data_IF_189741348986
#
_entry.id   IF_189741348986
#
_cell.length_a   1.000
_cell.length_b   1.000
_cell.length_c   1.000
_cell.angle_alpha   90.00
_cell.angle_beta   90.00
_cell.angle_gamma   90.00
#
_symmetry.space_group_name_H-M   'P 1'
#
loop_
_entity.id
_entity.type
_entity.pdbx_description
1 polymer ?
#
# COMPACT_ATOMS: atom_id res chain seq x y z
N UNK A 1 -14.12 -18.36 -18.63
CA UNK A 1 -12.66 -17.55 -18.02
C UNK A 1 -13.10 -16.61 -17.25
N UNK A 2 -12.90 -16.50 -16.23
CA UNK A 2 -13.15 -15.11 -15.10
C UNK A 2 -12.72 -14.30 -15.73
N UNK A 3 -13.63 -13.34 -15.51
CA UNK A 3 -13.91 -11.80 -15.99
C UNK A 3 -13.06 -11.03 -15.10
N UNK A 4 -13.10 -9.39 -15.88
CA UNK A 4 -12.48 -8.35 -14.52
C UNK A 4 -13.88 -8.17 -13.55
N UNK A 5 -15.00 -8.45 -14.38
CA UNK A 5 -15.99 -8.22 -12.74
C UNK A 5 -15.86 -8.99 -11.68
N UNK A 6 -15.20 -10.40 -12.07
CA UNK A 6 -14.91 -11.41 -11.40
C UNK A 6 -14.17 -11.06 -10.13
N UNK A 7 -12.78 -10.50 -10.88
CA UNK A 7 -11.94 -9.71 -9.60
C UNK A 7 -12.28 -8.46 -9.19
N UNK A 8 -12.68 -7.88 -9.44
CA UNK A 8 -13.46 -6.84 -8.81
C UNK A 8 -14.18 -7.18 -7.44
N UNK A 9 -15.54 -8.36 -8.20
CA UNK A 9 -16.09 -8.95 -6.59
C UNK A 9 -15.15 -9.96 -5.90
N UNK A 10 -14.27 -10.51 -6.14
CA UNK A 10 -13.53 -11.44 -4.98
C UNK A 10 -12.88 -10.56 -4.40
N UNK A 11 -12.03 -9.03 -5.12
CA UNK A 11 -11.22 -7.96 -4.42
C UNK A 11 -12.37 -7.55 -3.24
N UNK A 12 -13.51 -7.21 -3.36
CA UNK A 12 -14.76 -6.79 -2.41
C UNK A 12 -14.85 -7.66 -1.47
N UNK A 13 -14.69 -9.07 -1.88
CA UNK A 13 -15.09 -10.24 -0.56
C UNK A 13 -13.71 -10.20 -0.15
N UNK A 14 -12.53 -9.90 -0.31
CA UNK A 14 -11.91 -9.87 0.97
C UNK A 14 -11.35 -8.51 1.25
N UNK A 15 -11.62 -8.03 0.92
CA UNK A 15 -11.55 -6.27 1.59
C UNK A 15 -12.85 -6.25 2.92
N UNK A 16 -13.42 -6.62 2.71
CA UNK A 16 -15.17 -7.43 3.87
C UNK A 16 -14.36 -8.29 4.41
N UNK A 17 -13.78 -9.35 4.33
CA UNK A 17 -13.15 -10.66 5.48
C UNK A 17 -12.04 -9.69 6.15
N UNK A 18 -11.05 -8.72 5.47
CA UNK A 18 -10.22 -8.29 6.18
C UNK A 18 -10.61 -7.18 7.33
N UNK A 19 -12.15 -6.36 6.69
CA UNK A 19 -12.53 -5.24 7.96
C UNK A 19 -13.10 -5.84 8.74
N UNK A 20 -13.52 -7.26 8.78
CA UNK A 20 -14.16 -8.16 9.42
C UNK A 20 -13.12 -9.00 10.50
N UNK A 21 -12.07 -9.22 10.08
CA UNK A 21 -10.95 -10.04 10.60
C UNK A 21 -10.22 -9.02 11.38
N UNK A 22 -10.11 -8.15 11.22
CA UNK A 22 -9.54 -6.78 12.35
C UNK A 22 -10.32 -5.27 12.48
N UNK A 23 -11.41 -5.25 13.15
CA UNK A 23 -12.20 -4.05 13.91
C UNK A 23 -11.49 -2.82 13.30
N UNK A 24 -11.96 -2.28 13.01
CA UNK A 24 -10.98 -0.71 12.87
C UNK A 24 -10.33 -0.42 11.91
N UNK A 25 -9.97 -1.30 10.86
CA UNK A 25 -8.82 -1.40 10.02
C UNK A 25 -9.79 -1.21 8.90
N UNK A 26 -8.98 -0.71 7.64
CA UNK A 26 -9.31 -0.46 6.60
C UNK A 26 -8.67 -0.85 5.44
N UNK A 27 -9.70 -1.37 3.90
CA UNK A 27 -8.70 -2.25 3.08
C UNK A 27 -9.61 -1.75 1.82
N UNK A 28 -8.80 -1.46 0.81
CA UNK A 28 -8.91 -1.00 -0.41
C UNK A 28 -8.51 -1.48 -1.34
N UNK A 29 -9.44 -1.85 -2.19
CA UNK A 29 -9.38 -2.09 -3.68
C UNK A 29 -8.16 -1.06 -4.63
N UNK A 30 -7.16 -1.05 -4.60
CA UNK A 30 -5.78 -0.05 -5.34
C UNK A 30 -5.24 -0.44 -7.15
N UNK A 31 -4.24 0.17 -7.30
CA UNK A 31 -3.65 -0.06 -8.53
C UNK A 31 -4.34 -0.31 -9.85
N UNK A 32 -3.81 -1.00 -11.04
CA UNK A 32 -4.94 -1.25 -11.88
C UNK A 32 -6.26 -1.01 -11.87
N UNK A 33 -6.90 -2.17 -11.41
CA UNK A 33 -8.25 -2.54 -10.88
C UNK A 33 -8.75 -1.81 -10.03
N UNK A 34 -8.27 -0.73 -8.96
CA UNK A 34 -8.94 -0.05 -8.32
C UNK A 34 -9.31 1.41 -9.00
N UNK A 35 -8.10 1.44 -10.08
CA UNK A 35 -8.25 2.76 -10.93
C UNK A 35 -8.73 2.69 -12.55
N UNK A 36 -9.17 1.42 -13.06
CA UNK A 36 -10.01 1.38 -13.64
C UNK A 36 -9.38 1.45 -15.20
N UNK A 37 -7.68 0.84 -14.81
CA UNK A 37 -6.84 1.07 -16.01
C UNK A 37 -6.35 -0.63 -16.06
N UNK A 38 -7.04 -1.93 -15.62
CA UNK A 38 -6.61 -2.84 -15.43
C UNK A 38 -6.71 -3.39 -17.11
N UNK A 39 -5.79 -4.59 -17.28
CA UNK A 39 -5.61 -5.32 -18.37
C UNK A 39 -6.17 -6.74 -17.98
N UNK A 40 -6.29 -7.84 -19.11
CA UNK A 40 -6.52 -9.38 -18.81
C UNK A 40 -5.42 -9.62 -17.84
N UNK A 41 -4.26 -9.55 -17.32
CA UNK A 41 -2.93 -9.84 -17.04
C UNK A 41 -3.20 -8.95 -15.92
N UNK A 42 -2.86 -7.95 -15.64
CA UNK A 42 -3.50 -7.08 -14.13
C UNK A 42 -3.69 -7.85 -12.84
N UNK A 43 -2.62 -7.99 -12.11
CA UNK A 43 -2.38 -8.19 -10.41
C UNK A 43 -3.92 -7.66 -9.42
N UNK A 44 -4.47 -8.11 -8.77
CA UNK A 44 -5.26 -7.76 -7.78
C UNK A 44 -5.00 -6.85 -6.65
N UNK A 45 -4.59 -5.81 -6.26
CA UNK A 45 -3.98 -4.75 -5.64
C UNK A 45 -4.43 -4.27 -4.46
N UNK A 46 -4.36 -5.15 -3.30
CA UNK A 46 -5.46 -4.21 -1.97
C UNK A 46 -4.34 -3.86 -0.76
N UNK A 47 -4.61 -2.28 -0.94
CA UNK A 47 -4.14 -2.11 0.87
C UNK A 47 -4.87 -2.29 1.49
N UNK A 48 -4.61 -2.61 2.98
CA UNK A 48 -4.41 -3.05 4.40
C UNK A 48 -4.01 -2.43 5.43
N UNK A 49 -4.66 -1.14 6.18
CA UNK A 49 -4.38 -0.58 7.06
C UNK A 49 -4.94 -0.93 8.53
N UNK A 50 -4.12 -1.26 9.63
CA UNK A 50 -4.28 -1.86 10.41
C UNK A 50 -3.75 -0.98 11.74
N UNK A 51 -4.93 -0.92 12.90
CA UNK A 51 -4.50 -0.19 13.53
C UNK A 51 -3.58 -0.41 14.39
N UNK A 52 -2.62 0.78 15.09
CA UNK A 52 -1.64 0.78 15.65
C UNK A 52 -1.53 -0.01 16.91
N UNK A 53 -2.34 -0.43 17.42
CA UNK A 53 -3.02 -1.47 18.66
C UNK A 53 -2.62 -2.41 18.12
N UNK A 54 -3.13 -3.21 17.40
CA UNK A 54 -2.89 -4.28 16.15
C UNK A 54 -1.88 -4.66 16.10
N UNK A 55 -1.03 -3.68 15.65
CA UNK A 55 0.36 -4.26 15.37
C UNK A 55 1.60 -3.34 15.31
N UNK A 56 1.69 -3.60 17.05
CA UNK A 56 2.63 -2.47 18.02
C UNK A 56 4.01 -2.59 17.10
N UNK A 57 4.67 -3.60 16.37
CA UNK A 57 5.73 -3.81 16.03
C UNK A 57 5.81 -2.65 14.91
N UNK A 58 5.09 -2.23 14.19
CA UNK A 58 4.85 -1.85 12.94
C UNK A 58 4.52 -0.13 13.66
N UNK A 59 4.45 0.33 14.05
CA UNK A 59 3.93 1.47 14.93
C UNK A 59 5.27 2.77 14.43
N UNK A 60 4.79 3.73 13.41
CA UNK A 60 5.69 4.24 12.35
C UNK A 60 6.72 3.77 11.70
N UNK A 61 6.64 2.60 11.40
CA UNK A 61 7.72 1.65 11.00
C UNK A 61 7.39 1.27 9.15
N UNK A 62 8.92 1.56 8.64
CA UNK A 62 9.14 1.58 7.19
C UNK A 62 8.85 0.14 6.44
N UNK A 63 8.62 -0.71 7.00
CA UNK A 63 8.33 -2.11 7.07
C UNK A 63 6.70 -2.75 6.45
N UNK A 64 6.71 -2.84 5.53
CA UNK A 64 5.95 -3.11 4.59
C UNK A 64 5.53 -5.10 4.20
N UNK A 65 4.47 -5.38 4.85
CA UNK A 65 4.51 -7.16 4.45
C UNK A 65 3.75 -7.31 3.46
N UNK A 66 4.01 -7.73 2.33
CA UNK A 66 3.59 -8.09 1.27
C UNK A 66 3.29 -9.69 1.29
N UNK A 67 1.56 -9.80 0.96
CA UNK A 67 1.75 -11.11 1.06
C UNK A 67 1.19 -12.04 -0.24
N UNK A 68 1.55 -12.94 -0.90
CA UNK A 68 0.73 -13.24 -2.77
C UNK A 68 0.11 -14.20 -1.81
N UNK A 69 -1.17 -14.50 -2.43
CA UNK A 69 -2.22 -14.95 -2.03
C UNK A 69 -2.49 -15.59 -3.50
N UNK A 70 -2.92 -17.04 -3.59
CA UNK A 70 -3.94 -17.55 -4.45
C UNK A 70 -5.14 -18.20 -4.47
N UNK A 71 -6.32 -18.33 -4.48
CA UNK A 71 -7.22 -18.60 -4.22
C UNK A 71 -8.02 -20.08 -5.19
N UNK A 72 -8.43 -20.72 -4.93
CA UNK A 72 -8.98 -22.08 -5.51
C UNK A 72 -9.60 -21.30 -6.73
N UNK A 73 -9.90 -21.70 -8.18
CA UNK A 73 -10.59 -21.14 -8.53
C UNK A 73 -10.17 -20.39 -9.41
N UNK A 74 -9.24 -19.51 -9.44
CA UNK A 74 -8.77 -18.22 -9.83
C UNK A 74 -7.87 -18.72 -10.65
N UNK A 75 -7.74 -17.89 -11.60
CA UNK A 75 -6.22 -18.00 -13.13
C UNK A 75 -4.88 -18.12 -12.41
N UNK A 76 -4.03 -18.84 -12.67
CA UNK A 76 -2.49 -18.67 -12.09
C UNK A 76 -2.55 -17.48 -12.25
N UNK A 77 -2.38 -16.82 -13.03
CA UNK A 77 -1.25 -15.38 -13.50
C UNK A 77 -2.23 -14.04 -12.45
N UNK A 78 -3.14 -14.18 -12.08
CA UNK A 78 -3.97 -13.38 -11.38
C UNK A 78 -3.18 -13.69 -9.55
N UNK A 79 -2.71 -13.06 -9.58
CA UNK A 79 -1.76 -12.93 -7.95
C UNK A 79 -2.41 -11.73 -7.41
N UNK A 80 -2.70 -12.06 -6.28
CA UNK A 80 -3.36 -11.23 -5.00
C UNK A 80 -2.32 -10.70 -4.41
N UNK A 81 -2.15 -8.87 -4.55
CA UNK A 81 -0.36 -8.40 -3.49
C UNK A 81 -1.05 -7.53 -2.77
N UNK A 82 -1.66 -7.91 -1.27
CA UNK A 82 -1.22 -7.66 -0.38
C UNK A 82 -0.58 -6.77 0.76
N UNK A 83 -1.40 -5.54 0.54
CA UNK A 83 0.19 -4.43 1.36
C UNK A 83 -0.84 -3.99 2.51
N UNK A 84 0.11 -4.26 3.62
CA UNK A 84 -0.25 -4.27 4.98
C UNK A 84 0.50 -3.35 5.82
N UNK A 85 -0.13 -2.02 5.97
CA UNK A 85 0.63 -1.12 6.76
C UNK A 85 -0.05 -0.58 7.78
N UNK A 86 0.63 -0.13 9.33
CA UNK A 86 -0.28 0.55 10.39
C UNK A 86 -0.34 1.80 10.17
N UNK A 87 -1.76 1.63 10.81
CA UNK A 87 -2.19 3.16 10.99
C UNK A 87 -1.73 4.67 10.62
N UNK A 88 -0.60 4.39 11.56
CA UNK A 88 0.36 5.82 11.90
C UNK A 88 1.02 6.17 10.67
N UNK A 89 1.56 5.36 9.56
CA UNK A 89 1.85 5.39 8.48
C UNK A 89 1.28 5.46 7.02
N UNK A 90 -0.11 4.70 6.75
CA UNK A 90 -0.81 4.55 6.07
C UNK A 90 -1.06 5.90 4.70
N UNK A 91 -1.55 6.67 5.46
CA UNK A 91 -2.01 7.87 5.06
C UNK A 91 -1.06 9.16 5.18
N UNK A 92 0.39 8.65 5.23
CA UNK A 92 1.39 9.93 4.87
C UNK A 92 2.28 9.52 3.74
N UNK A 93 2.35 10.70 3.08
CA UNK A 93 3.03 10.81 1.51
C UNK A 93 4.35 10.97 1.84
N UNK A 94 4.72 11.49 2.88
CA UNK A 94 6.36 11.54 3.30
C UNK A 94 7.10 9.92 3.46
N UNK A 95 5.93 9.54 4.05
CA UNK A 95 6.30 7.83 4.43
C UNK A 95 7.07 7.09 3.25
N UNK A 96 6.25 7.06 2.26
CA UNK A 96 6.28 6.30 0.93
C UNK A 96 7.51 6.84 0.41
N UNK A 97 8.24 7.83 0.20
CA UNK A 97 9.11 8.46 -0.58
C UNK A 97 10.43 8.46 0.25
N UNK A 98 10.69 8.67 1.80
CA UNK A 98 11.46 7.87 2.49
C UNK A 98 12.00 6.77 2.69
N UNK A 99 10.59 5.75 2.09
CA UNK A 99 10.56 4.69 2.30
C UNK A 99 11.65 3.92 0.85
N UNK A 100 10.81 4.29 -0.41
CA UNK A 100 11.69 3.87 -1.25
C UNK A 100 13.21 4.87 -1.43
N UNK A 101 13.05 5.76 -1.13
CA UNK A 101 14.54 5.99 -1.49
C UNK A 101 15.53 5.72 -0.30
N UNK A 102 14.82 5.03 0.65
CA UNK A 102 15.87 4.03 1.60
C UNK A 102 15.99 2.76 0.77
N UNK A 103 15.02 1.85 -0.23
CA UNK A 103 15.16 0.41 -0.51
C UNK A 103 16.18 0.73 -1.48
N UNK A 104 16.38 2.10 -1.91
CA UNK A 104 16.93 1.86 -3.34
C UNK A 104 18.61 2.03 -2.91
N UNK A 105 18.70 2.60 -1.53
CA UNK A 105 20.18 2.79 -1.06
C UNK A 105 20.72 1.61 -0.21
N UNK A 106 19.98 0.89 0.09
CA UNK A 106 19.74 -0.75 0.66
C UNK A 106 20.46 -1.41 -0.88
N UNK A 107 19.41 -1.87 -2.13
CA UNK A 107 20.16 -2.45 -3.33
C UNK A 107 21.59 -1.43 -3.89
N UNK A 108 21.56 -0.24 -3.59
CA UNK A 108 22.90 0.30 -4.28
C UNK A 108 23.18 1.21 -3.35
N UNK A 109 24.09 0.80 -2.53
CA UNK A 109 25.23 1.97 -1.44
C UNK A 109 25.66 3.33 -1.96
N UNK A 110 26.23 3.77 -3.32
CA UNK A 110 25.98 4.92 -3.53
C UNK A 110 25.56 5.86 -3.60
N UNK A 111 23.89 5.57 -3.73
CA UNK A 111 22.61 6.20 -3.36
C UNK A 111 22.33 7.14 -2.69
N UNK A 112 23.23 6.66 -1.14
CA UNK A 112 22.68 6.97 -0.15
C UNK A 112 22.40 8.17 0.63
N UNK A 113 23.63 9.54 -0.20
CA UNK A 113 23.40 10.92 -0.08
C UNK A 113 22.26 11.03 -1.03
N UNK A 114 21.92 10.81 -2.14
CA UNK A 114 20.85 11.19 -2.91
C UNK A 114 19.27 10.66 -2.27
N UNK A 115 19.46 10.08 -1.55
CA UNK A 115 18.23 8.89 -1.00
C UNK A 115 18.09 9.97 0.65
N UNK A 116 19.08 10.07 0.91
CA UNK A 116 19.18 11.51 2.22
C UNK A 116 18.43 13.04 1.76
N UNK A 117 18.77 13.13 0.43
CA UNK A 117 18.34 14.36 0.41
C UNK A 117 17.02 14.23 -0.26
N UNK A 118 16.20 13.32 -1.27
CA UNK A 118 15.40 12.96 -1.39
C UNK A 118 13.95 13.05 -0.35
N UNK A 119 14.40 12.45 1.19
CA UNK A 119 13.94 12.09 1.72
C UNK A 119 13.68 14.11 2.80
N UNK A 120 14.78 14.51 2.29
CA UNK A 120 14.83 15.78 2.96
C UNK A 120 13.74 16.31 2.37
N UNK A 121 13.75 16.50 0.69
CA UNK A 121 12.75 17.33 -0.48
C UNK A 121 11.47 17.24 0.08
N UNK A 122 11.31 15.83 0.04
CA UNK A 122 9.65 15.03 0.15
C UNK A 122 9.11 15.72 1.85
N UNK A 123 9.75 16.23 2.54
CA UNK A 123 9.89 16.56 4.20
C UNK A 123 9.44 17.69 3.95
N UNK A 124 9.87 18.34 3.15
CA UNK A 124 10.13 19.82 2.82
C UNK A 124 8.46 20.51 1.99
N UNK A 125 8.17 19.58 1.27
CA UNK A 125 7.73 19.98 0.05
C UNK A 125 5.49 18.89 0.54
N UNK A 126 5.70 18.04 1.04
CA UNK A 126 4.53 17.34 1.45
C UNK A 126 4.44 17.93 2.80
N UNK A 127 4.96 18.28 3.44
CA UNK A 127 4.54 18.68 4.87
C UNK A 127 3.87 20.11 4.91
N UNK A 128 3.91 21.00 3.69
CA UNK A 128 3.54 22.57 4.40
C UNK A 128 2.29 22.36 3.38
N UNK A 129 1.51 21.33 3.54
CA UNK A 129 0.39 21.49 2.61
C UNK A 129 -1.20 21.77 3.51
N UNK A 130 -0.69 21.25 5.21
CA UNK A 130 -1.93 21.85 6.02
C UNK A 130 -1.91 23.59 6.29
N UNK A 131 -1.39 24.64 5.90
CA UNK A 131 -1.33 25.78 6.16
C UNK A 131 -1.82 26.82 5.52
N UNK A 132 -2.17 26.44 4.20
CA UNK A 132 -2.54 27.60 3.17
C UNK A 132 -4.28 27.71 3.03
N UNK A 133 -5.03 27.06 3.38
CA UNK A 133 -6.49 27.07 3.57
C UNK A 133 -7.43 28.02 4.46
N UNK A 134 -6.79 28.74 5.09
CA UNK A 134 -7.93 30.51 5.56
C UNK A 134 -7.10 31.48 5.39
N UNK A 135 -7.86 32.18 4.04
CA UNK A 135 -7.45 33.60 3.69
C UNK A 135 -8.69 33.69 3.05
#
# INVERSE_FOLDING_TARGET
MASETDRAALADEVCIALKRCCPGSRAELTGPLGSGTADAFSDVDIAWVVPDERFPDFYRSDRRRLLFVRFAGVPLFWRFDLDVRAASVADDPHYDVARLAHAAALREPSLSDLAAQVTTLAAQHLGGTAESATA
#
